data_IF_456229713576
#
_entry.id   IF_456229713576
#
_cell.length_a   1.000
_cell.length_b   1.000
_cell.length_c   1.000
_cell.angle_alpha   90.00
_cell.angle_beta   90.00
_cell.angle_gamma   90.00
#
_symmetry.space_group_name_H-M   'P 1'
#
loop_
_entity.id
_entity.type
_entity.pdbx_description
1 polymer ?
#
# COMPACT_ATOMS: atom_id res chain seq x y z
N UNK A 1 13.82 10.34 6.20
CA UNK A 1 14.13 9.21 5.18
C UNK A 1 12.93 8.49 5.74
N UNK A 2 13.00 7.88 7.15
CA UNK A 2 11.50 7.89 7.46
C UNK A 2 10.40 8.26 7.99
N UNK A 3 10.89 9.67 8.36
CA UNK A 3 9.75 10.28 8.32
C UNK A 3 9.21 10.71 7.70
N UNK A 4 9.46 11.42 6.44
CA UNK A 4 9.26 11.63 5.22
C UNK A 4 7.86 10.15 4.89
N UNK A 5 8.44 9.10 5.28
CA UNK A 5 7.85 8.16 4.33
C UNK A 5 6.85 8.06 5.41
N UNK A 6 7.11 8.13 6.72
CA UNK A 6 5.29 8.04 8.03
C UNK A 6 4.72 9.25 7.43
N UNK A 7 5.15 10.43 7.20
CA UNK A 7 4.17 11.69 6.21
C UNK A 7 3.27 11.03 5.07
N UNK A 8 3.80 10.57 4.73
CA UNK A 8 3.26 10.22 2.86
C UNK A 8 2.23 8.42 3.99
N UNK A 9 2.61 7.96 4.72
CA UNK A 9 1.57 7.00 5.22
C UNK A 9 0.42 7.99 5.54
N UNK A 10 0.60 8.96 6.41
CA UNK A 10 -0.41 10.00 6.93
C UNK A 10 -1.75 10.46 6.19
N UNK A 11 -0.92 10.88 4.84
CA UNK A 11 -1.26 11.59 3.46
C UNK A 11 -2.49 10.27 3.16
N UNK A 12 -1.88 9.07 2.93
CA UNK A 12 -2.48 7.92 2.73
C UNK A 12 -3.46 7.31 3.27
N UNK A 13 -3.15 7.40 4.45
CA UNK A 13 -4.85 7.20 5.27
C UNK A 13 -5.67 8.11 5.06
N UNK A 14 -5.51 9.40 4.75
CA UNK A 14 -6.76 10.27 4.30
C UNK A 14 -7.36 9.80 3.35
N UNK A 15 -6.56 9.33 2.43
CA UNK A 15 -7.72 9.16 1.19
C UNK A 15 -7.68 8.18 0.36
N UNK A 16 -6.26 7.07 0.95
CA UNK A 16 -6.91 6.09 0.11
C UNK A 16 -7.96 4.99 0.84
N UNK A 17 -8.28 5.16 1.70
CA UNK A 17 -9.62 4.03 2.30
C UNK A 17 -10.81 4.24 1.60
N UNK A 18 -11.30 5.66 1.27
CA UNK A 18 -12.06 6.55 0.91
C UNK A 18 -12.04 6.02 -0.93
N UNK A 19 -10.69 6.31 -0.94
CA UNK A 19 -10.56 5.55 -2.81
C UNK A 19 -10.65 4.64 -3.41
N UNK A 20 -10.35 3.24 -2.39
CA UNK A 20 -11.12 2.22 -2.22
C UNK A 20 -12.51 1.91 -2.34
N UNK A 21 -12.85 2.31 -1.31
CA UNK A 21 -14.29 2.57 -1.13
C UNK A 21 -14.69 2.62 -2.41
N UNK A 22 -14.53 3.96 -3.18
CA UNK A 22 -15.18 4.67 -4.37
C UNK A 22 -14.87 3.35 -5.65
N UNK A 23 -13.79 3.24 -5.58
CA UNK A 23 -13.10 1.88 -6.57
C UNK A 23 -14.68 0.69 -6.79
N UNK A 24 -14.53 0.35 -5.01
CA UNK A 24 -15.68 -0.72 -5.60
C UNK A 24 -16.95 -0.20 -5.45
N UNK A 25 -17.37 0.88 -5.60
CA UNK A 25 -18.44 1.33 -6.11
C UNK A 25 -18.49 1.79 -7.73
N UNK A 26 -17.74 1.74 -7.97
CA UNK A 26 -17.35 2.78 -10.10
C UNK A 26 -16.45 1.43 -10.80
N UNK A 27 -15.95 0.44 -10.23
CA UNK A 27 -14.67 -0.50 -11.23
C UNK A 27 -15.73 -0.76 -12.08
N UNK A 28 -15.31 -1.05 -13.28
CA UNK A 28 -16.33 -1.81 -14.57
C UNK A 28 -16.15 -3.34 -14.01
N UNK A 29 -16.30 -4.40 -14.65
CA UNK A 29 -15.93 -5.60 -15.03
C UNK A 29 -14.07 -5.95 -15.55
N UNK A 30 -14.53 -5.28 -16.32
CA UNK A 30 -12.87 -4.99 -16.96
C UNK A 30 -11.62 -4.89 -16.04
N UNK A 31 -12.35 -3.52 -15.01
CA UNK A 31 -11.21 -3.21 -14.26
C UNK A 31 -10.96 -4.41 -13.27
N UNK A 32 -12.01 -4.77 -12.53
CA UNK A 32 -12.08 -5.51 -11.71
C UNK A 32 -11.41 -6.89 -12.18
N UNK A 33 -11.21 -7.20 -12.92
CA UNK A 33 -10.42 -8.13 -13.88
C UNK A 33 -8.90 -8.24 -13.88
N UNK A 34 -8.59 -6.28 -14.35
CA UNK A 34 -7.59 -6.22 -14.38
C UNK A 34 -6.72 -6.09 -12.57
N UNK A 35 -7.36 -5.49 -11.45
CA UNK A 35 -7.13 -5.28 -10.17
C UNK A 35 -6.87 -7.01 -9.59
N UNK A 36 -7.60 -7.56 -10.10
CA UNK A 36 -7.54 -9.34 -9.70
C UNK A 36 -6.22 -9.98 -10.35
N UNK A 37 -5.50 -9.66 -11.49
CA UNK A 37 -4.94 -10.27 -11.93
C UNK A 37 -3.49 -9.67 -11.87
N UNK A 38 -3.70 -7.76 -11.28
CA UNK A 38 -2.38 -7.24 -10.83
C UNK A 38 -1.92 -8.02 -9.37
N UNK A 39 -3.46 -7.77 -8.49
CA UNK A 39 -3.32 -8.53 -7.16
C UNK A 39 -2.18 -10.02 -7.14
N UNK A 40 -2.91 -10.47 -8.24
CA UNK A 40 -2.28 -12.31 -8.31
C UNK A 40 -0.51 -12.21 -8.55
N UNK A 41 -0.24 -11.05 -9.62
CA UNK A 41 1.53 -10.84 -10.37
C UNK A 41 2.25 -10.10 -8.93
N UNK A 42 1.24 -9.36 -7.99
CA UNK A 42 2.48 -9.08 -6.91
C UNK A 42 2.54 -10.15 -5.90
N UNK A 43 1.35 -10.73 -5.63
CA UNK A 43 1.76 -12.14 -4.94
C UNK A 43 2.63 -13.36 -5.44
N UNK A 44 2.54 -13.44 -6.33
CA UNK A 44 3.61 -14.30 -7.01
C UNK A 44 4.62 -13.61 -7.43
N UNK A 45 5.21 -12.44 -7.32
CA UNK A 45 6.22 -12.06 -7.20
C UNK A 45 6.70 -11.77 -6.12
N UNK A 46 6.33 -11.50 -5.35
CA UNK A 46 6.78 -11.69 -3.88
C UNK A 46 6.74 -12.97 -3.11
N UNK A 47 6.29 -13.90 -3.28
CA UNK A 47 6.96 -15.32 -2.75
C UNK A 47 8.12 -15.83 -3.77
N UNK A 48 8.33 -15.73 -4.93
CA UNK A 48 9.28 -15.69 -5.90
C UNK A 48 10.70 -15.26 -5.73
N UNK A 49 10.82 -14.40 -4.85
CA UNK A 49 11.31 -13.33 -4.56
C UNK A 49 11.63 -12.29 -5.80
N UNK A 50 10.93 -12.14 -6.88
CA UNK A 50 11.65 -11.38 -7.47
C UNK A 50 10.77 -10.21 -7.63
N UNK A 51 11.28 -8.57 -7.70
CA UNK A 51 11.32 -7.20 -7.22
C UNK A 51 9.62 -7.42 -7.81
N UNK A 52 8.55 -6.53 -6.76
CA UNK A 52 7.20 -6.89 -7.12
C UNK A 52 7.12 -5.13 -7.36
N UNK A 53 8.04 -4.15 -6.87
CA UNK A 53 7.78 -2.47 -6.64
C UNK A 53 6.80 -2.26 -8.20
N UNK A 54 7.49 -2.43 -8.88
CA UNK A 54 6.06 -2.05 -10.36
C UNK A 54 4.90 -2.55 -10.21
N UNK A 55 4.52 -3.73 -10.25
CA UNK A 55 3.46 -4.19 -9.94
C UNK A 55 2.71 -3.40 -8.84
N UNK A 56 3.50 -3.88 -7.32
CA UNK A 56 2.67 -3.25 -6.39
C UNK A 56 1.89 -1.55 -6.81
N UNK A 57 2.88 -0.99 -7.55
CA UNK A 57 2.71 0.04 -8.38
C UNK A 57 1.25 0.14 -9.00
N UNK A 58 1.48 -0.82 -9.87
CA UNK A 58 0.29 -0.45 -11.12
C UNK A 58 -0.94 -0.91 -10.33
N UNK A 59 -1.04 -1.97 -9.37
CA UNK A 59 -2.20 -2.21 -8.26
C UNK A 59 -2.78 -0.90 -7.38
N UNK A 60 -2.48 -0.36 -6.85
CA UNK A 60 -2.64 0.96 -6.63
C UNK A 60 -3.29 2.05 -7.18
N UNK A 61 -2.53 2.11 -8.11
CA UNK A 61 -2.56 2.95 -9.39
C UNK A 61 -4.31 2.33 -9.96
N UNK A 62 -4.22 1.20 -10.62
CA UNK A 62 -5.64 0.71 -10.72
C UNK A 62 -6.47 0.95 -9.82
N UNK A 63 -6.01 0.76 -8.55
CA UNK A 63 -7.55 1.04 -7.07
C UNK A 63 -7.93 3.12 -7.78
N UNK A 64 -6.94 3.84 -7.76
CA UNK A 64 -7.23 5.37 -7.85
C UNK A 64 -7.78 5.57 -9.25
N UNK A 65 -8.02 4.83 -10.19
CA UNK A 65 -8.17 5.04 -11.20
C UNK A 65 -9.97 4.21 -11.44
N UNK A 66 -10.11 3.25 -10.91
CA UNK A 66 -11.51 2.51 -10.51
C UNK A 66 -12.25 3.80 -9.85
N UNK A 67 -11.61 5.12 -8.96
CA UNK A 67 -12.50 5.22 -7.99
C UNK A 67 -13.56 6.37 -9.15
N UNK A 68 -13.06 6.49 -10.28
CA UNK A 68 -14.15 7.80 -11.17
C UNK A 68 -13.29 8.96 -11.03
N UNK A 69 -12.78 9.51 -9.88
CA UNK A 69 -12.31 10.68 -9.42
C UNK A 69 -11.19 11.47 -10.09
N UNK A 70 -11.25 12.80 -11.07
CA UNK A 70 -10.41 12.86 -11.59
C UNK A 70 -9.16 14.08 -10.76
N UNK A 71 -9.21 14.67 -9.73
CA UNK A 71 -8.39 14.85 -8.76
C UNK A 71 -7.78 13.42 -8.05
N UNK A 72 -8.25 12.61 -7.66
CA UNK A 72 -7.53 11.26 -7.20
C UNK A 72 -6.37 11.00 -8.02
N UNK A 73 -6.66 11.11 -9.33
CA UNK A 73 -5.66 10.61 -10.53
C UNK A 73 -4.32 11.60 -10.31
N UNK A 74 -4.92 13.11 -9.98
CA UNK A 74 -3.67 13.96 -9.52
C UNK A 74 -2.71 13.75 -8.47
N UNK A 75 -3.03 12.83 -7.86
CA UNK A 75 -2.49 12.25 -6.76
C UNK A 75 -1.58 10.90 -6.64
N UNK A 76 -1.96 10.23 -8.20
CA UNK A 76 -1.34 8.79 -8.25
C UNK A 76 0.31 9.07 -7.68
N UNK A 77 0.64 9.76 -8.88
CA UNK A 77 2.71 9.68 -8.83
C UNK A 77 2.65 9.77 -6.68
N UNK A 78 2.20 10.65 -5.90
CA UNK A 78 2.35 10.79 -4.79
C UNK A 78 2.54 9.15 -3.96
N UNK A 79 1.41 8.52 -4.44
CA UNK A 79 1.02 6.96 -3.49
C UNK A 79 2.10 6.26 -4.33
N UNK A 80 2.27 6.55 -5.77
CA UNK A 80 3.29 5.52 -5.87
C UNK A 80 4.72 5.28 -5.78
N UNK A 81 5.01 7.35 -5.46
CA UNK A 81 6.72 7.26 -4.49
C UNK A 81 6.78 7.04 -3.45
N UNK A 82 5.56 6.64 -2.35
CA UNK A 82 5.43 6.06 -1.16
C UNK A 82 5.24 4.44 -1.31
N UNK A 83 4.68 4.15 -2.04
CA UNK A 83 4.73 2.28 -2.33
C UNK A 83 5.99 1.97 -2.18
N UNK A 84 6.39 2.80 -3.17
CA UNK A 84 8.33 2.39 -3.70
C UNK A 84 9.40 3.18 -2.65
N UNK A 85 9.15 4.07 -1.93
CA UNK A 85 10.17 4.27 -0.60
C UNK A 85 9.58 3.22 0.57
N UNK A 86 8.62 3.11 0.51
CA UNK A 86 8.18 1.97 1.91
C UNK A 86 8.81 0.18 1.54
N UNK A 87 8.68 -0.13 -0.08
CA UNK A 87 9.37 -1.06 -0.37
C UNK A 87 10.96 -1.36 -0.48
N UNK A 88 11.27 -0.22 -0.68
CA UNK A 88 12.70 -0.22 -0.53
C UNK A 88 13.35 0.18 1.04
N UNK A 89 12.64 0.72 2.28
CA UNK A 89 13.06 1.05 3.28
C UNK A 89 12.66 -0.23 4.26
N UNK A 90 11.64 -1.36 3.85
CA UNK A 90 11.57 -2.36 4.36
C UNK A 90 11.95 -3.74 3.75
N UNK A 91 12.25 -3.75 3.12
CA UNK A 91 13.16 -5.04 2.19
C UNK A 91 12.37 -5.98 2.20
N UNK A 92 11.17 -5.81 1.95
CA UNK A 92 10.08 -7.16 2.23
C UNK A 92 9.65 -7.30 3.48
N UNK A 93 9.99 -6.77 4.57
CA UNK A 93 9.81 -7.88 5.56
C UNK A 93 8.07 -8.20 6.06
N UNK A 94 7.47 -7.49 5.39
CA UNK A 94 5.98 -7.52 5.63
C UNK A 94 5.13 -8.52 4.60
N UNK A 95 5.81 -9.47 4.07
CA UNK A 95 5.34 -10.29 2.94
C UNK A 95 3.74 -10.97 2.99
N UNK A 96 3.10 -11.42 3.92
CA UNK A 96 2.09 -12.38 4.30
C UNK A 96 1.15 -11.13 4.60
N UNK A 97 1.27 -9.95 5.77
CA UNK A 97 0.29 -9.23 5.63
C UNK A 97 0.02 -8.10 4.24
N UNK A 98 1.37 -8.29 3.75
CA UNK A 98 0.79 -6.98 2.31
C UNK A 98 -0.16 -8.03 1.35
N UNK A 99 0.59 -9.63 1.07
CA UNK A 99 -0.11 -10.61 0.56
C UNK A 99 -2.15 -10.49 1.00
N UNK A 100 -2.15 -10.52 2.20
CA UNK A 100 -3.23 -10.75 2.80
C UNK A 100 -3.91 -9.84 2.43
N UNK A 101 -3.17 -8.36 2.83
CA UNK A 101 -4.29 -7.21 2.75
C UNK A 101 -4.54 -6.61 1.04
N UNK A 102 -3.55 -6.83 0.64
CA UNK A 102 -4.19 -6.20 -0.90
C UNK A 102 -5.22 -7.46 -1.24
N UNK A 103 -5.22 -8.76 -1.06
CA UNK A 103 -6.09 -9.65 -1.31
C UNK A 103 -7.37 -9.09 -1.21
N UNK A 104 -7.77 -8.86 0.98
CA UNK A 104 -8.86 -8.01 1.02
C UNK A 104 -9.32 -6.77 1.04
N UNK A 105 -8.42 -6.02 0.14
CA UNK A 105 -8.99 -4.52 -0.84
C UNK A 105 -9.42 -5.16 -2.34
N UNK A 106 -8.49 -6.21 -2.90
CA UNK A 106 -9.05 -7.04 -4.07
C UNK A 106 -10.48 -7.16 -4.06
N UNK A 107 -10.79 -8.38 -3.03
CA UNK A 107 -12.22 -8.88 -2.71
C UNK A 107 -13.02 -8.24 -2.45
N UNK A 108 -12.97 -7.12 -1.66
CA UNK A 108 -14.22 -6.25 -1.30
C UNK A 108 -14.65 -5.24 -2.60
N UNK A 109 -13.42 -4.85 -3.43
CA UNK A 109 -13.77 -3.94 -4.84
C UNK A 109 -14.58 -4.92 -5.81
N UNK A 110 -13.97 -6.40 -5.97
CA UNK A 110 -14.75 -7.25 -6.49
C UNK A 110 -16.07 -7.72 -6.17
N UNK A 111 -16.51 -7.40 -5.16
CA UNK A 111 -18.08 -7.53 -4.56
C UNK A 111 -18.88 -6.38 -4.54
N UNK A 112 -18.28 -5.47 -4.41
CA UNK A 112 -18.72 -3.86 -4.25
C UNK A 112 -18.86 -3.70 -3.17
N UNK A 113 -18.35 -3.91 -2.53
CA UNK A 113 -18.23 -4.06 -0.61
C UNK A 113 -17.57 -2.54 -0.54
N UNK A 114 -18.64 -1.36 -0.63
CA UNK A 114 -17.25 -0.28 0.40
C UNK A 114 -16.98 -0.15 1.39
N UNK A 115 -17.80 -0.35 2.20
CA UNK A 115 -17.31 -0.66 4.23
C UNK A 115 -16.36 -1.64 3.58
N UNK A 116 -16.20 -2.96 3.32
CA UNK A 116 -14.88 -3.84 3.26
C UNK A 116 -13.99 -3.15 2.79
N UNK A 117 -13.77 -2.37 1.45
CA UNK A 117 -12.63 -1.79 0.87
C UNK A 117 -11.82 -0.80 1.68
N UNK A 118 -12.55 -0.37 2.38
CA UNK A 118 -12.09 1.12 3.37
C UNK A 118 -11.61 0.37 4.39
N UNK A 119 -12.16 -0.68 4.80
CA UNK A 119 -11.23 -1.12 6.37
C UNK A 119 -10.37 -2.39 5.48
N UNK A 120 -10.36 -2.74 4.20
CA UNK A 120 -9.13 -3.74 4.34
C UNK A 120 -7.95 -2.47 3.82
N UNK A 121 -8.03 -1.37 3.30
CA UNK A 121 -7.17 -0.38 2.78
C UNK A 121 -6.37 0.07 4.14
N UNK A 122 -7.50 0.48 5.35
CA UNK A 122 -7.03 1.55 6.45
C UNK A 122 -5.86 -0.20 7.00
N UNK A 123 -6.72 -1.17 7.32
CA UNK A 123 -5.51 -2.43 7.38
C UNK A 123 -3.95 -2.75 6.75
N UNK A 124 -4.13 -2.67 5.57
CA UNK A 124 -3.24 -2.87 4.81
C UNK A 124 -1.86 -1.13 5.04
N UNK A 125 -2.33 -0.42 4.86
CA UNK A 125 -2.03 1.12 5.27
C UNK A 125 -1.04 1.01 6.95
N UNK A 126 -2.21 0.61 7.85
CA UNK A 126 -1.95 0.52 9.18
C UNK A 126 -0.87 -0.68 9.67
N UNK A 127 -0.34 -1.86 9.00
CA UNK A 127 0.72 -2.78 9.30
C UNK A 127 1.86 -2.05 8.58
N UNK A 128 2.10 -1.40 7.45
CA UNK A 128 2.79 -0.79 6.94
C UNK A 128 3.50 0.00 7.52
N UNK A 129 2.74 0.88 8.55
CA UNK A 129 3.23 2.20 8.88
C UNK A 129 3.36 1.97 9.98
N UNK A 130 3.14 0.35 10.72
CA UNK A 130 3.89 0.27 12.14
C UNK A 130 5.00 -0.27 12.04
N UNK A 131 4.96 -1.37 10.53
CA UNK A 131 6.68 -1.19 10.27
C UNK A 131 7.61 -0.35 10.30
N UNK A 132 7.17 0.78 9.87
CA UNK A 132 7.69 1.61 9.52
C UNK A 132 8.33 2.40 11.00
N UNK A 133 7.28 2.52 12.09
CA UNK A 133 7.41 3.00 13.02
C UNK A 133 8.37 1.92 14.10
N UNK A 134 8.78 0.75 13.76
CA UNK A 134 9.69 -0.22 14.49
C UNK A 134 11.25 -0.23 13.73
N UNK A 135 11.04 0.27 12.14
CA UNK A 135 12.45 0.91 11.83
C UNK A 135 13.43 1.94 12.06
N UNK A 136 12.25 2.87 12.10
CA UNK A 136 12.53 4.21 12.80
C UNK A 136 13.17 4.40 14.13
N UNK A 137 12.18 3.14 15.36
CA UNK A 137 12.77 3.19 16.68
C UNK A 137 14.11 2.42 16.40
N UNK A 138 14.34 1.05 16.13
CA UNK A 138 15.41 0.21 16.20
C UNK A 138 16.98 1.70 15.77
N UNK A 139 16.66 2.32 14.79
CA UNK A 139 17.81 3.16 13.65
C UNK A 139 18.17 3.83 15.55
N UNK A 140 17.34 4.71 16.12
CA UNK A 140 16.86 5.56 16.93
C UNK A 140 18.14 5.00 18.35
N UNK A 141 17.44 3.71 18.65
CA UNK A 141 18.48 2.71 19.45
C UNK A 141 19.98 2.76 19.42
N UNK A 142 20.12 2.66 17.74
CA UNK A 142 21.14 2.46 17.63
C UNK A 142 22.51 3.24 17.40
N UNK A 143 21.85 4.49 17.01
CA UNK A 143 22.62 5.91 17.27
C UNK A 143 22.38 6.72 18.55
N UNK A 144 21.94 5.97 19.67
CA UNK A 144 22.41 6.70 21.08
C UNK A 144 23.27 5.45 21.68
N UNK A 145 23.15 4.12 21.06
CA UNK A 145 24.46 3.03 21.39
C UNK A 145 25.37 3.23 21.13
N UNK A 146 25.94 4.24 20.05
CA UNK A 146 26.76 4.50 19.56
C UNK A 146 27.55 5.46 20.04
N UNK A 147 26.92 6.57 20.40
CA UNK A 147 27.13 7.84 21.41
C UNK A 147 27.43 7.47 23.06
N UNK A 148 26.85 6.53 23.34
CA UNK A 148 27.67 6.12 24.90
C UNK A 148 28.80 5.25 25.16
N UNK A 149 29.16 4.43 23.75
CA UNK A 149 30.37 3.62 23.49
C UNK A 149 31.87 4.44 23.26
N UNK A 150 31.42 5.90 22.92
CA UNK A 150 32.71 6.52 22.51
C UNK A 150 33.10 7.73 24.53
#
# INVERSE_FOLDING_TARGET
KYHLALELFEVRLMLEPEIAALASEYASEEEKAQLESLCDQVERQYTAGINHIKKDIEFHTCIAKCSRNRVVEILIPLINSSVSTFATLTRRQLMKETIETHRAVTNAILKGDSVGARCAMIMHLTYNRQKLLELLEAQEKDLEGRKEGE
#
